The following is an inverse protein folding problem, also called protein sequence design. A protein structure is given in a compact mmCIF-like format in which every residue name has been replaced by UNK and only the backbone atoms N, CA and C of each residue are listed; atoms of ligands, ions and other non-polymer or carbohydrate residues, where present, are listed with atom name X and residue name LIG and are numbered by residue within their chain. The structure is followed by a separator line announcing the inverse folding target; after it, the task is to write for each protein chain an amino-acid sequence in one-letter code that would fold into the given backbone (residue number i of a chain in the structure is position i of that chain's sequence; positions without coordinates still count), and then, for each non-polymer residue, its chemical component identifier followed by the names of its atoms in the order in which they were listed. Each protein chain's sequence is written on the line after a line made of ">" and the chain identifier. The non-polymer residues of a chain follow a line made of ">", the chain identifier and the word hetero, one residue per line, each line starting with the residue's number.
data_IF_163633909719
#
_entry.id   IF_163633909719
#
_cell.length_a   1.000
_cell.length_b   1.000
_cell.length_c   1.000
_cell.angle_alpha   90.00
_cell.angle_beta   90.00
_cell.angle_gamma   90.00
#
_symmetry.space_group_name_H-M   'P 1'
#
loop_
_entity.id
_entity.type
_entity.pdbx_description
1 polymer ?
#
# COMPACT_ATOMS: atom_id res chain seq x y z
N UNK A 1 13.05 12.49 -0.70
CA UNK A 1 14.10 12.00 -0.94
C UNK A 1 15.10 11.88 -2.19
N UNK A 2 14.05 11.06 -2.61
CA UNK A 2 15.05 10.54 -4.47
C UNK A 2 14.46 11.79 -5.14
N UNK A 3 13.64 12.39 -5.46
CA UNK A 3 13.59 13.95 -6.27
C UNK A 3 14.27 14.82 -5.46
N UNK A 4 14.48 15.24 -4.13
CA UNK A 4 14.72 16.02 -3.80
C UNK A 4 16.36 15.50 -3.18
N UNK A 5 17.17 14.59 -2.78
CA UNK A 5 18.42 14.23 -2.89
C UNK A 5 19.10 13.87 -4.40
N UNK A 6 18.62 13.14 -4.83
CA UNK A 6 18.95 12.39 -6.24
C UNK A 6 18.99 13.13 -7.52
N UNK A 7 17.76 14.07 -7.47
CA UNK A 7 17.14 14.73 -8.80
C UNK A 7 16.91 13.68 -9.75
N UNK A 8 16.40 12.80 -9.63
CA UNK A 8 15.69 11.76 -10.21
C UNK A 8 14.18 12.30 -10.94
N UNK A 9 14.63 13.00 -12.72
CA UNK A 9 13.39 13.11 -12.76
C UNK A 9 11.95 12.07 -12.95
N UNK A 10 12.35 10.95 -13.49
CA UNK A 10 11.48 9.88 -13.92
C UNK A 10 10.22 9.90 -12.15
N UNK A 11 11.07 10.22 -10.92
CA UNK A 11 10.31 9.95 -9.98
C UNK A 11 9.94 10.96 -9.84
N UNK A 12 9.67 12.41 -10.18
CA UNK A 12 9.07 13.41 -9.94
C UNK A 12 7.57 13.34 -11.09
N UNK A 13 8.29 13.23 -12.31
CA UNK A 13 6.53 12.18 -13.08
C UNK A 13 5.99 11.51 -12.75
N UNK A 14 6.41 10.43 -12.04
CA UNK A 14 6.03 8.94 -11.61
C UNK A 14 4.87 9.70 -10.39
N UNK A 15 5.18 10.75 -9.37
CA UNK A 15 4.36 11.31 -8.21
C UNK A 15 3.28 12.28 -9.42
N UNK A 16 4.10 12.86 -10.58
CA UNK A 16 2.49 13.60 -11.05
C UNK A 16 1.94 12.49 -11.49
N UNK A 17 2.05 11.52 -12.30
CA UNK A 17 0.97 10.43 -12.94
C UNK A 17 0.43 9.59 -11.92
N UNK A 18 0.90 9.51 -10.09
CA UNK A 18 0.19 8.26 -9.67
C UNK A 18 -1.01 9.61 -8.77
N UNK A 19 -0.64 10.73 -8.58
CA UNK A 19 -1.83 12.01 -8.24
C UNK A 19 -2.84 12.30 -9.21
N UNK A 20 -2.20 12.00 -10.43
CA UNK A 20 -3.39 12.48 -11.34
C UNK A 20 -4.38 11.46 -11.59
N UNK A 21 -3.72 10.23 -11.08
CA UNK A 21 -4.29 9.38 -11.85
C UNK A 21 -5.33 9.21 -10.46
N UNK A 22 -4.95 9.04 -9.36
CA UNK A 22 -5.90 9.34 -8.04
C UNK A 22 -7.11 9.63 -8.20
N UNK A 23 -6.60 11.74 -8.68
CA UNK A 23 -7.66 12.56 -8.80
C UNK A 23 -8.78 12.14 -10.18
N UNK A 24 -8.32 11.64 -11.11
CA UNK A 24 -9.20 10.85 -12.48
C UNK A 24 -10.46 9.97 -11.43
N UNK A 25 -9.85 9.08 -10.35
CA UNK A 25 -10.79 7.81 -9.90
C UNK A 25 -11.97 8.78 -9.01
N UNK A 26 -11.21 9.89 -8.30
CA UNK A 26 -11.98 10.22 -7.47
C UNK A 26 -13.36 10.89 -7.88
N UNK A 27 -12.79 11.80 -9.00
CA UNK A 27 -14.02 12.33 -9.86
C UNK A 27 -14.62 11.33 -10.22
N UNK A 28 -14.51 10.59 -11.29
CA UNK A 28 -15.40 9.31 -11.88
C UNK A 28 -16.47 8.92 -10.55
N UNK A 29 -15.43 8.48 -9.29
CA UNK A 29 -16.01 7.67 -8.13
C UNK A 29 -17.53 9.18 -7.74
N UNK A 30 -17.09 10.27 -8.14
CA UNK A 30 -18.24 11.26 -7.73
C UNK A 30 -18.84 11.41 -8.55
N UNK A 31 -18.98 11.09 -9.78
CA UNK A 31 -19.70 11.18 -10.71
C UNK A 31 -20.88 9.72 -10.81
N UNK A 32 -20.32 8.76 -9.98
CA UNK A 32 -21.11 8.32 -9.39
C UNK A 32 -20.47 6.63 -10.14
N UNK A 33 -19.55 6.87 -10.60
CA UNK A 33 -18.53 5.32 -11.43
C UNK A 33 -18.17 4.71 -10.51
N UNK A 34 -18.11 3.62 -11.42
CA UNK A 34 -17.66 2.13 -10.42
C UNK A 34 -16.35 1.94 -11.05
N UNK A 35 -15.68 2.68 -12.47
CA UNK A 35 -14.50 1.92 -13.02
C UNK A 35 -14.10 2.84 -14.13
N UNK A 36 -12.95 3.22 -14.58
CA UNK A 36 -12.28 4.17 -15.57
C UNK A 36 -12.56 3.44 -17.11
N UNK A 37 -12.75 4.48 -17.81
CA UNK A 37 -12.88 3.75 -19.15
C UNK A 37 -11.75 3.21 -19.70
N UNK A 38 -12.36 2.21 -20.73
CA UNK A 38 -10.60 1.35 -21.53
C UNK A 38 -9.68 2.43 -21.54
N UNK A 39 -9.91 3.53 -22.37
CA UNK A 39 -8.84 4.72 -22.89
C UNK A 39 -8.18 5.42 -21.67
N UNK A 40 -8.49 6.01 -20.68
CA UNK A 40 -8.31 6.16 -19.51
C UNK A 40 -7.44 5.37 -18.76
N UNK A 41 -7.76 4.08 -18.33
CA UNK A 41 -7.03 3.18 -18.16
C UNK A 41 -5.59 2.67 -18.76
N UNK A 42 -5.75 2.75 -20.44
CA UNK A 42 -4.81 2.27 -20.97
C UNK A 42 -3.53 3.85 -21.18
N UNK A 43 -4.31 4.63 -21.18
CA UNK A 43 -3.30 5.93 -20.84
C UNK A 43 -2.48 5.98 -19.54
N UNK A 44 -3.12 5.56 -18.60
CA UNK A 44 -2.38 5.79 -17.37
C UNK A 44 -1.17 4.64 -17.29
N UNK A 45 -1.71 3.32 -17.76
CA UNK A 45 -0.50 2.87 -18.03
C UNK A 45 0.92 2.74 -19.23
N UNK A 46 0.26 3.40 -20.45
CA UNK A 46 1.50 3.77 -21.15
C UNK A 46 2.06 5.12 -20.27
N UNK A 47 1.59 5.76 -19.69
CA UNK A 47 2.42 6.75 -19.52
C UNK A 47 3.55 6.11 -17.52
N UNK A 48 2.39 5.55 -17.22
CA UNK A 48 3.17 4.90 -16.31
C UNK A 48 4.40 3.73 -16.82
N UNK A 49 4.47 3.17 -17.61
CA UNK A 49 5.26 1.82 -18.31
C UNK A 49 5.99 2.92 -18.70
N UNK A 50 6.30 4.34 -19.56
CA UNK A 50 7.28 5.13 -19.78
C UNK A 50 8.07 6.16 -19.04
N UNK A 51 7.40 6.03 -17.85
CA UNK A 51 8.30 6.72 -16.65
C UNK A 51 8.95 5.60 -16.04
N UNK A 52 8.66 4.36 -15.86
CA UNK A 52 9.14 3.11 -15.44
C UNK A 52 10.73 2.84 -16.13
N UNK A 53 10.50 2.81 -17.86
CA UNK A 53 11.25 2.76 -18.82
C UNK A 53 12.55 3.69 -18.31
N UNK A 54 11.98 4.80 -18.88
CA UNK A 54 12.46 6.21 -18.01
C UNK A 54 13.69 5.97 -17.27
N UNK A 55 13.26 5.51 -15.72
CA UNK A 55 13.60 5.90 -14.84
C UNK A 55 14.38 4.54 -14.64
N UNK A 56 14.56 3.37 -15.03
CA UNK A 56 15.53 2.44 -15.78
C UNK A 56 16.58 2.48 -16.80
N UNK A 57 16.68 3.28 -17.37
CA UNK A 57 17.38 3.89 -18.82
C UNK A 57 18.13 4.78 -17.56
N UNK A 58 17.92 5.55 -17.07
CA UNK A 58 18.42 6.83 -16.18
C UNK A 58 19.49 6.43 -15.04
N UNK A 59 19.37 5.17 -14.71
CA UNK A 59 19.83 4.10 -13.54
C UNK A 59 20.15 2.52 -14.43
N UNK A 60 21.27 2.75 -15.47
CA UNK A 60 21.70 1.58 -15.87
C UNK A 60 21.97 0.35 -14.32
N UNK A 61 21.89 -0.85 -14.96
CA UNK A 61 22.62 -1.76 -13.92
C UNK A 61 23.98 -1.43 -14.28
N UNK A 62 25.07 -1.81 -12.65
CA UNK A 62 26.05 -1.92 -12.99
C UNK A 62 26.70 -2.87 -13.95
N UNK A 63 27.64 -2.40 -14.80
CA UNK A 63 28.89 -3.66 -15.40
C UNK A 63 28.84 -4.47 -15.09
N UNK A 64 28.92 -5.85 -16.03
CA UNK A 64 28.88 -6.97 -15.73
C UNK A 64 30.73 -7.66 -15.96
N UNK A 65 31.39 -7.08 -16.54
CA UNK A 65 32.59 -7.09 -16.82
C UNK A 65 33.80 -6.37 -15.72
N UNK A 66 34.05 -6.89 -14.24
CA UNK A 66 34.86 -5.50 -13.47
C UNK A 66 36.24 -6.29 -13.08
N UNK A 67 37.29 -5.80 -13.27
CA UNK A 67 38.36 -5.95 -12.49
C UNK A 67 38.36 -6.64 -11.31
N UNK A 68 39.21 -7.99 -11.18
CA UNK A 68 38.77 -9.05 -10.42
C UNK A 68 38.72 -9.58 -9.34
N UNK A 69 38.47 -8.55 -8.25
CA UNK A 69 38.66 -8.28 -6.59
C UNK A 69 36.95 -8.24 -5.96
N UNK A 70 36.13 -8.20 -6.46
CA UNK A 70 34.94 -8.37 -4.94
C UNK A 70 33.93 -9.35 -5.70
N UNK A 71 33.76 -10.60 -4.81
CA UNK A 71 33.04 -11.83 -4.59
C UNK A 71 31.71 -11.00 -3.80
N UNK A 72 30.61 -11.05 -4.50
CA UNK A 72 29.26 -10.89 -3.87
C UNK A 72 28.31 -9.77 -5.26
N UNK A 73 27.06 -10.19 -4.94
CA UNK A 73 26.26 -9.14 -5.80
C UNK A 73 26.30 -7.63 -5.87
N UNK A 74 26.23 -6.99 -7.08
CA UNK A 74 26.66 -5.53 -6.85
C UNK A 74 25.09 -4.87 -6.46
N UNK A 75 25.70 -4.01 -5.19
CA UNK A 75 24.97 -3.07 -4.82
C UNK A 75 24.21 -1.93 -5.90
N UNK A 76 22.89 -1.94 -6.06
CA UNK A 76 22.07 -1.40 -7.17
C UNK A 76 22.21 0.16 -6.27
N UNK A 77 22.01 1.18 -7.03
CA UNK A 77 21.75 2.62 -6.44
C UNK A 77 20.29 2.58 -5.88
N UNK A 78 20.01 3.54 -5.15
CA UNK A 78 18.38 3.33 -4.66
C UNK A 78 17.22 3.72 -5.59
N UNK A 79 17.67 4.68 -6.66
CA UNK A 79 16.82 4.77 -7.46
C UNK A 79 16.81 3.45 -8.08
N UNK A 80 17.66 3.29 -8.63
CA UNK A 80 17.69 1.60 -9.50
C UNK A 80 16.52 0.80 -8.77
N UNK A 81 16.71 0.34 -7.45
CA UNK A 81 15.84 -0.45 -7.13
C UNK A 81 14.50 -0.54 -6.65
N UNK A 82 14.14 1.14 -6.23
CA UNK A 82 12.67 1.79 -6.64
C UNK A 82 12.22 2.05 -8.16
N UNK A 83 12.75 1.76 -8.94
CA UNK A 83 12.05 1.67 -10.58
C UNK A 83 12.08 0.16 -11.11
N UNK A 84 12.71 -0.52 -10.16
CA UNK A 84 12.56 -2.02 -10.60
C UNK A 84 11.24 -2.37 -9.90
N UNK A 85 10.87 -1.62 -8.85
CA UNK A 85 9.81 -2.30 -7.64
C UNK A 85 8.69 -1.36 -8.31
N UNK A 86 8.64 -0.24 -9.03
CA UNK A 86 7.69 -0.21 -9.90
C UNK A 86 7.46 -0.68 -10.86
N UNK A 87 8.18 -1.32 -11.47
CA UNK A 87 7.82 -2.35 -12.77
C UNK A 87 7.59 -3.33 -12.37
N UNK A 88 7.90 -4.26 -11.10
CA UNK A 88 7.99 -5.57 -10.98
C UNK A 88 5.79 -5.58 -10.03
N UNK A 89 5.84 -4.16 -9.15
CA UNK A 89 4.96 -4.10 -8.59
C UNK A 89 3.68 -3.43 -8.99
N UNK A 90 3.57 -3.12 -10.14
CA UNK A 90 2.74 -2.51 -11.12
C UNK A 90 1.08 -2.72 -10.88
N UNK A 91 0.79 -4.15 -10.92
CA UNK A 91 -0.33 -3.98 -10.72
C UNK A 91 -1.16 -3.76 -9.53
N UNK A 92 -0.28 -3.87 -8.02
CA UNK A 92 -0.28 -3.53 -6.88
C UNK A 92 -0.41 -2.01 -6.75
N UNK A 93 0.20 -1.40 -7.90
CA UNK A 93 0.89 0.29 -7.29
C UNK A 93 -0.86 0.73 -8.03
N UNK A 94 -1.24 0.04 -9.28
CA UNK A 94 -1.95 0.69 -9.98
C UNK A 94 -3.66 0.04 -9.79
N UNK A 95 -3.83 -1.12 -8.61
CA UNK A 95 -4.94 -1.11 -8.22
C UNK A 95 -5.85 -0.45 -8.11
N UNK A 96 -5.69 0.71 -7.58
CA UNK A 96 -7.19 1.80 -6.66
C UNK A 96 -7.29 2.31 -7.93
N UNK A 97 -6.60 2.20 -9.61
CA UNK A 97 -7.59 2.43 -10.70
C UNK A 97 -9.02 1.40 -11.72
N UNK A 98 -8.54 0.04 -11.17
CA UNK A 98 -9.45 -0.64 -11.67
C UNK A 98 -10.25 -1.13 -10.28
N UNK A 99 -10.40 -0.79 -9.16
CA UNK A 99 -10.85 -1.13 -7.99
C UNK A 99 -11.05 0.09 -7.15
N UNK A 100 -11.87 0.35 -7.26
CA UNK A 100 -12.57 1.87 -6.39
C UNK A 100 -12.54 1.43 -5.05
N UNK A 101 -12.97 0.21 -5.16
CA UNK A 101 -12.52 -0.64 -3.41
C UNK A 101 -11.57 0.14 -3.06
N UNK A 102 -10.22 -0.44 -3.61
CA UNK A 102 -9.17 -0.59 -3.10
C UNK A 102 -8.69 0.84 -3.13
N UNK A 103 -8.23 1.69 -2.00
CA UNK A 103 -7.87 3.28 -1.74
C UNK A 103 -6.54 3.42 -2.04
N UNK A 104 -6.46 4.60 -2.78
CA UNK A 104 -4.94 4.88 -3.34
C UNK A 104 -3.65 4.55 -2.01
N UNK A 105 -3.75 5.04 -1.14
CA UNK A 105 -3.01 4.77 0.25
C UNK A 105 -2.97 3.46 0.96
N UNK A 106 -1.82 3.26 1.65
CA UNK A 106 -1.68 2.16 2.54
C UNK A 106 -2.06 2.24 3.72
N UNK A 107 -3.14 3.58 4.34
CA UNK A 107 -2.91 4.22 5.94
C UNK A 107 -3.75 3.20 6.76
N UNK A 108 -4.70 2.22 5.73
CA UNK A 108 -5.56 1.66 6.32
C UNK A 108 -4.78 0.35 6.95
N UNK A 109 -4.15 -0.42 5.77
CA UNK A 109 -3.18 -1.23 6.33
C UNK A 109 -1.88 -1.19 7.51
N UNK A 110 -1.37 -0.17 7.02
CA UNK A 110 -0.52 0.73 8.47
C UNK A 110 -1.02 0.33 9.64
N UNK A 111 -2.36 0.91 9.58
CA UNK A 111 -2.61 1.44 11.07
C UNK A 111 -3.15 0.26 11.74
N UNK A 112 -3.65 -0.95 10.77
CA UNK A 112 -4.29 -2.38 11.34
C UNK A 112 -2.83 -2.93 11.89
N UNK A 113 -1.96 -2.72 11.32
CA UNK A 113 -0.42 -3.91 11.68
C UNK A 113 0.17 -3.06 12.54
N UNK A 114 -0.35 -1.70 12.71
CA UNK A 114 1.06 -1.05 13.89
C UNK A 114 0.56 -1.50 15.18
N UNK A 115 -0.69 -1.73 15.50
CA UNK A 115 -0.91 -2.44 17.05
C UNK A 115 -0.16 -3.95 17.16
N UNK A 116 0.06 -4.44 16.46
CA UNK A 116 1.36 -5.53 16.25
C UNK A 116 2.58 -5.19 17.07
N UNK A 117 2.95 -3.93 15.93
CA UNK A 117 4.43 -3.85 16.07
C UNK A 117 4.46 -2.96 17.62
N UNK A 118 3.61 -2.38 18.41
CA UNK A 118 3.82 -1.69 19.53
C UNK A 118 3.49 -2.77 20.12
N UNK A 119 2.83 -3.63 20.40
CA UNK A 119 2.54 -4.90 21.50
C UNK A 119 4.74 -5.66 21.21
N UNK A 120 5.11 -5.96 20.24
CA UNK A 120 6.32 -6.28 19.95
C UNK A 120 7.62 -5.22 20.67
N UNK A 121 7.03 -4.63 20.57
CA UNK A 121 8.23 -3.14 21.27
C UNK A 121 7.74 -2.95 22.89
N UNK A 122 6.33 -2.86 23.34
CA UNK A 122 6.26 -2.89 24.86
C UNK A 122 6.54 -4.08 25.56
N UNK A 123 5.86 -5.26 24.95
CA UNK A 123 5.87 -6.57 26.04
C UNK A 123 6.70 -7.00 25.22
N UNK A 124 7.67 -6.83 24.59
CA UNK A 124 8.42 -8.18 23.11
C UNK A 124 8.00 -8.83 22.36
N UNK A 125 7.68 -10.11 23.03
CA UNK A 125 6.73 -11.30 22.33
C UNK A 125 6.07 -11.87 22.58
N UNK A 126 4.53 -12.07 22.10
CA UNK A 126 3.83 -13.34 22.34
C UNK A 126 4.03 -14.36 23.43
N UNK A 127 4.15 -14.91 24.58
CA UNK A 127 4.47 -16.31 25.03
C UNK A 127 3.81 -17.24 24.63
N UNK A 128 2.94 -17.22 23.76
CA UNK A 128 2.37 -18.35 23.39
C UNK A 128 1.19 -17.94 22.21
N UNK A 129 1.09 -19.01 21.07
CA UNK A 129 0.29 -18.96 20.10
C UNK A 129 -1.65 -18.10 20.37
N UNK A 130 -2.11 -18.82 21.33
CA UNK A 130 -3.10 -19.03 21.91
C UNK A 130 -3.13 -17.37 22.31
N UNK A 131 -1.85 -16.75 22.79
CA UNK A 131 -2.31 -15.61 23.46
C UNK A 131 -2.05 -14.27 22.19
N UNK A 132 -1.40 -14.72 21.07
CA UNK A 132 -1.15 -13.36 19.42
C UNK A 132 -2.79 -13.85 18.59
N UNK A 133 -3.43 -15.36 19.53
CA UNK A 133 -4.76 -15.50 18.57
C UNK A 133 -5.54 -14.25 19.27
N UNK A 134 -5.82 -14.37 20.54
CA UNK A 134 -6.36 -13.45 21.19
C UNK A 134 -6.41 -11.99 21.38
N UNK A 135 -5.32 -11.78 21.32
CA UNK A 135 -4.67 -10.18 20.69
C UNK A 135 -5.31 -10.12 19.16
N UNK A 136 -5.30 -10.69 18.31
CA UNK A 136 -5.62 -10.12 16.96
C UNK A 136 -7.02 -10.58 16.64
N UNK A 137 -7.99 -11.64 17.59
CA UNK A 137 -9.34 -11.31 17.26
C UNK A 137 -9.79 -9.89 17.99
N UNK A 138 -9.38 -9.64 19.08
CA UNK A 138 -9.74 -8.29 19.91
C UNK A 138 -9.69 -7.18 18.92
N UNK A 139 -8.62 -6.85 18.15
CA UNK A 139 -8.21 -5.83 17.21
C UNK A 139 -9.07 -6.38 15.93
N UNK A 140 -9.27 -7.58 15.35
CA UNK A 140 -10.07 -7.51 14.79
C UNK A 140 -11.33 -7.15 14.69
N UNK A 141 -12.19 -7.67 15.97
CA UNK A 141 -13.51 -6.74 16.56
C UNK A 141 -13.54 -5.40 16.50
N UNK A 142 -12.62 -4.48 17.30
CA UNK A 142 -12.73 -3.34 17.37
C UNK A 142 -12.18 -2.20 16.14
N UNK A 143 -11.29 -2.89 15.07
CA UNK A 143 -10.99 -2.48 13.84
C UNK A 143 -12.34 -2.70 12.81
N UNK A 144 -12.91 -3.41 13.04
CA UNK A 144 -14.56 -3.54 12.64
C UNK A 144 -15.44 -3.11 13.00
N UNK A 145 -15.61 -2.76 14.18
CA UNK A 145 -16.82 -1.36 14.22
C UNK A 145 -16.18 -0.30 14.12
N UNK A 146 -15.29 -0.02 14.46
CA UNK A 146 -14.53 1.40 13.96
C UNK A 146 -14.76 1.58 12.64
N UNK A 147 -14.84 0.66 11.67
CA UNK A 147 -14.74 0.62 10.15
C UNK A 147 -16.22 0.32 9.65
N UNK A 148 -17.10 0.04 10.29
CA UNK A 148 -18.93 0.23 10.39
C UNK A 148 -19.33 1.66 10.90
N UNK A 149 -18.49 2.61 11.56
CA UNK A 149 -18.79 3.83 11.83
C UNK A 149 -19.68 3.14 13.62
N UNK A 150 -19.17 2.38 14.15
CA UNK A 150 -20.37 1.98 15.17
C UNK A 150 -19.45 2.37 16.45
N UNK A 151 -20.13 2.39 17.46
CA UNK A 151 -19.31 3.12 19.04
C UNK A 151 -18.51 2.03 18.98
N UNK A 152 -16.96 1.69 19.49
CA UNK A 152 -16.46 0.93 20.05
C UNK A 152 -16.78 0.88 21.50
N UNK A 153 -17.62 1.74 22.25
CA UNK A 153 -16.99 1.52 23.83
C UNK A 153 -18.63 0.82 23.97
N UNK A 154 -19.38 1.14 22.96
CA UNK A 154 -20.89 0.48 23.35
C UNK A 154 -20.19 -0.94 22.66
N UNK A 155 -19.85 -1.15 21.62
CA UNK A 155 -19.42 -2.73 21.41
C UNK A 155 -18.67 -3.24 22.22
N UNK A 156 -17.86 -2.90 23.42
CA UNK A 156 -17.26 -3.86 24.31
C UNK A 156 -18.14 -4.04 25.97
N UNK A 157 -18.98 -2.63 25.38
CA UNK A 157 -19.89 -2.92 27.25
C UNK A 157 -21.08 -3.78 26.68
N UNK A 158 -21.34 -4.16 25.17
CA UNK A 158 -22.52 -4.91 25.15
C UNK A 158 -21.76 -6.81 25.20
N UNK A 159 -20.08 -6.54 25.12
CA UNK A 159 -20.05 -8.02 25.60
C UNK A 159 -20.25 -8.70 27.42
N UNK A 160 -20.88 -7.65 28.11
CA UNK A 160 -21.61 -7.76 29.32
C UNK A 160 -22.76 -7.65 29.51
N UNK A 161 -23.37 -7.92 28.61
CA UNK A 161 -24.75 -7.83 28.45
C UNK A 161 -25.54 -9.16 27.53
N UNK A 162 -26.51 -9.62 27.46
CA UNK A 162 -27.04 -10.83 26.80
C UNK A 162 -27.41 -10.61 25.65
N UNK A 163 -26.60 -9.46 25.07
CA UNK A 163 -26.95 -8.92 23.57
C UNK A 163 -25.59 -8.47 22.96
N UNK A 164 -24.61 -9.07 22.76
CA UNK A 164 -23.31 -9.19 22.16
C UNK A 164 -23.62 -8.00 20.65
N UNK A 165 -23.14 -6.62 20.53
CA UNK A 165 -23.00 -6.63 19.48
C UNK A 165 -21.65 -7.15 18.34
N UNK A 166 -22.50 -7.77 17.34
CA UNK A 166 -21.73 -8.49 15.93
C UNK A 166 -21.32 -7.62 15.16
N UNK A 167 -20.20 -6.99 14.50
CA UNK A 167 -20.34 -6.42 13.26
C UNK A 167 -20.65 -7.36 11.96
N UNK A 168 -21.03 -6.48 10.79
CA UNK A 168 -21.56 -7.12 9.14
C UNK A 168 -20.44 -7.86 9.28
N UNK A 169 -20.26 -9.33 8.65
CA UNK A 169 -18.79 -9.85 8.18
C UNK A 169 -19.40 -9.73 6.76
N UNK A 170 -20.48 -9.50 6.39
CA UNK A 170 -20.72 -9.54 4.81
C UNK A 170 -20.04 -8.24 3.97
N UNK A 171 -19.64 -8.33 2.99
CA UNK A 171 -18.89 -7.42 2.48
C UNK A 171 -20.14 -7.00 2.06
N UNK A 172 -19.79 -5.32 1.61
CA UNK A 172 -20.31 -4.26 1.13
C UNK A 172 -19.63 -3.87 -0.03
#
# INVERSE_FOLDING_TARGET
>A
ALVENDQQQWAALMIVCLLSAKQLVAEAYQAGETELSVEQLQRIHQVYDAIVAFGLEENPLPDEHPPPVKRGRRKKTKARNLAERFDKHQDAILRFVHDFKVPFDNNLAERDIRMMKVQQKISGSFRSWEGAEQFCSLRTYISTIRKQGLNVWEALGSLFDDNVLMPQLTPV
#
